data_IF_273538539931
#
_entry.id   IF_273538539931
#
_cell.length_a   1.000
_cell.length_b   1.000
_cell.length_c   1.000
_cell.angle_alpha   90.00
_cell.angle_beta   90.00
_cell.angle_gamma   90.00
#
_symmetry.space_group_name_H-M   'P 1'
#
loop_
_entity.id
_entity.type
_entity.pdbx_description
1 polymer ?
#
# COMPACT_ATOMS: atom_id res chain seq x y z
N UNK A 1 1.82 6.98 5.44
CA UNK A 1 0.12 6.95 4.82
C UNK A 1 -0.49 7.27 7.32
N UNK A 2 -1.87 7.73 6.66
CA UNK A 2 -2.60 8.37 7.48
C UNK A 2 -3.68 7.85 7.45
N UNK A 3 -4.53 7.60 8.89
CA UNK A 3 -5.76 6.96 8.63
C UNK A 3 -6.34 7.42 9.29
N UNK A 4 -8.11 8.21 9.44
CA UNK A 4 -8.96 8.14 10.56
C UNK A 4 -10.77 7.63 10.04
N UNK A 5 -10.89 7.32 11.75
CA UNK A 5 -12.10 6.70 10.95
C UNK A 5 -12.37 5.08 11.55
N UNK A 6 -11.05 4.60 11.51
CA UNK A 6 -10.81 3.40 11.95
C UNK A 6 -9.38 3.26 13.11
N UNK A 7 -9.78 2.09 13.88
CA UNK A 7 -9.02 1.64 14.94
C UNK A 7 -7.77 1.72 14.45
N UNK A 8 -6.58 1.69 15.75
CA UNK A 8 -5.58 0.74 15.90
C UNK A 8 -5.31 -0.06 15.26
N UNK A 9 -6.32 -1.48 15.85
CA UNK A 9 -6.13 -2.51 16.37
C UNK A 9 -6.92 -2.86 14.70
N UNK A 10 -8.09 -2.79 14.39
CA UNK A 10 -8.55 -2.76 13.00
C UNK A 10 -7.25 -2.54 11.75
N UNK A 11 -6.59 -1.47 11.81
CA UNK A 11 -5.73 -1.16 10.73
C UNK A 11 -4.57 -2.38 10.63
N UNK A 12 -4.00 -2.75 12.17
CA UNK A 12 -3.70 -3.87 12.41
C UNK A 12 -3.81 -4.99 11.79
N UNK A 13 -5.33 -5.31 12.00
CA UNK A 13 -5.46 -7.07 11.86
C UNK A 13 -6.26 -7.18 10.32
N UNK A 14 -6.41 -5.92 9.61
CA UNK A 14 -6.40 -5.72 7.98
C UNK A 14 -4.63 -5.72 7.36
N UNK A 15 -3.51 -5.40 7.93
CA UNK A 15 -2.42 -5.20 7.77
C UNK A 15 -2.28 -6.85 7.74
N UNK A 16 -2.14 -7.44 8.67
CA UNK A 16 -1.57 -8.75 9.10
C UNK A 16 -2.16 -9.65 8.43
N UNK A 17 -3.63 -9.61 8.07
CA UNK A 17 -4.45 -10.39 6.79
C UNK A 17 -3.73 -10.76 5.31
N UNK A 18 -2.86 -9.63 5.18
CA UNK A 18 -2.76 -9.18 3.80
C UNK A 18 -1.39 -9.68 3.71
N UNK A 19 -0.70 -9.89 4.95
CA UNK A 19 0.78 -10.27 4.94
C UNK A 19 1.82 -9.21 4.80
N UNK A 20 1.21 -7.78 5.76
CA UNK A 20 1.76 -6.66 5.71
C UNK A 20 1.83 -6.31 7.00
N UNK A 21 2.63 -4.97 7.13
CA UNK A 21 2.80 -4.88 8.92
C UNK A 21 2.80 -2.98 8.70
N UNK A 22 2.61 -2.20 9.81
CA UNK A 22 2.49 -0.90 10.03
C UNK A 22 3.18 -0.93 10.65
N UNK A 23 4.71 -0.28 10.10
CA UNK A 23 5.84 0.56 10.93
C UNK A 23 5.84 1.54 11.51
N UNK A 24 6.10 2.44 12.68
CA UNK A 24 6.23 3.65 12.85
C UNK A 24 5.17 4.00 13.60
N UNK A 25 3.89 3.61 13.88
CA UNK A 25 2.55 3.63 14.44
C UNK A 25 2.85 4.56 15.37
N UNK A 26 1.86 5.48 15.40
CA UNK A 26 2.04 6.50 16.50
C UNK A 26 0.39 7.46 16.20
N UNK A 27 -0.14 8.14 16.88
CA UNK A 27 -1.45 8.89 16.89
C UNK A 27 -0.97 10.73 16.76
N UNK A 28 -1.54 11.01 15.92
CA UNK A 28 -1.67 12.31 15.75
C UNK A 28 -2.92 13.48 15.43
N UNK A 29 -3.70 13.44 16.59
CA UNK A 29 -5.21 13.84 16.25
C UNK A 29 -6.00 12.98 16.35
N UNK A 30 -7.23 13.22 15.40
CA UNK A 30 -7.93 12.03 14.82
C UNK A 30 -7.30 10.91 14.11
N UNK A 31 -5.89 10.87 13.73
CA UNK A 31 -5.02 10.23 12.73
C UNK A 31 -4.25 8.94 13.57
N UNK A 32 -4.42 8.08 12.75
CA UNK A 32 -2.67 7.25 12.73
C UNK A 32 -2.31 6.82 11.89
N UNK A 33 -0.84 7.68 12.61
CA UNK A 33 0.36 7.34 11.32
C UNK A 33 1.04 6.44 10.91
N UNK A 34 1.15 6.16 10.07
CA UNK A 34 2.26 4.71 10.05
C UNK A 34 2.68 4.45 8.73
N UNK A 35 3.88 3.49 8.71
CA UNK A 35 4.53 2.98 7.05
C UNK A 35 3.86 1.44 6.92
N UNK A 36 3.16 1.05 6.01
CA UNK A 36 2.76 0.00 5.67
C UNK A 36 3.78 -1.27 4.60
N UNK A 37 4.14 -1.81 5.57
CA UNK A 37 5.56 -2.63 4.74
C UNK A 37 4.88 -4.26 4.57
N UNK A 38 5.91 -5.19 3.88
CA UNK A 38 5.61 -6.24 3.77
C UNK A 38 5.83 -6.84 5.36
N UNK A 39 5.36 -7.76 5.31
CA UNK A 39 5.11 -8.51 6.81
C UNK A 39 7.31 -9.19 6.73
N UNK A 40 7.50 -9.78 5.15
CA UNK A 40 8.37 -10.66 5.20
C UNK A 40 9.58 -9.41 4.23
N UNK A 41 10.49 -9.01 4.07
CA UNK A 41 10.82 -8.74 2.98
C UNK A 41 10.96 -9.49 1.43
N UNK A 42 10.87 -8.72 0.36
CA UNK A 42 10.84 -8.72 -0.71
C UNK A 42 12.23 -9.69 -1.22
N UNK A 43 12.59 -11.42 -1.80
CA UNK A 43 14.27 -11.26 -1.69
C UNK A 43 14.46 -11.18 -3.28
N UNK A 44 15.73 -11.12 -3.32
CA UNK A 44 16.14 -10.70 -4.49
C UNK A 44 15.36 -11.80 -5.62
N UNK A 45 14.85 -11.36 -7.04
CA UNK A 45 14.29 -12.42 -7.68
C UNK A 45 14.54 -13.72 -8.19
N UNK A 46 15.18 -14.30 -6.81
CA UNK A 46 15.95 -15.69 -7.31
C UNK A 46 14.35 -16.54 -6.29
N UNK A 47 13.56 -16.06 -5.36
CA UNK A 47 12.63 -16.71 -4.37
C UNK A 47 10.99 -17.19 -5.25
N UNK A 48 11.32 -18.82 -4.85
CA UNK A 48 9.70 -19.43 -4.95
C UNK A 48 8.89 -18.61 -5.39
N UNK A 49 7.86 -18.40 -6.42
CA UNK A 49 6.87 -17.63 -7.37
C UNK A 49 5.84 -18.22 -6.65
N UNK A 50 5.89 -18.87 -5.85
CA UNK A 50 4.56 -19.37 -5.19
C UNK A 50 4.29 -19.16 -3.61
N UNK A 51 5.78 -18.44 -3.19
CA UNK A 51 5.46 -17.56 -2.09
C UNK A 51 4.03 -16.44 -1.49
N UNK A 52 3.15 -16.38 -0.89
CA UNK A 52 2.18 -15.93 -0.66
C UNK A 52 2.59 -14.22 -0.64
N UNK A 53 3.43 -14.10 0.49
CA UNK A 53 4.01 -13.07 0.27
C UNK A 53 5.21 -11.96 -0.64
N UNK A 54 4.73 -12.93 -1.75
CA UNK A 54 5.45 -12.29 -2.69
C UNK A 54 3.86 -11.57 -4.01
N UNK A 55 2.93 -11.47 -3.67
CA UNK A 55 1.92 -11.06 -4.58
C UNK A 55 2.02 -9.43 -4.64
N UNK A 56 2.52 -9.46 -3.70
CA UNK A 56 2.21 -7.49 -3.82
C UNK A 56 3.50 -7.06 -3.83
N UNK A 57 4.53 -7.60 -4.23
CA UNK A 57 6.13 -7.24 -4.77
C UNK A 57 6.20 -6.18 -6.18
N UNK A 58 7.74 -5.13 -5.23
CA UNK A 58 7.50 -3.84 -6.63
C UNK A 58 8.08 -4.91 -7.21
N UNK A 59 8.18 -4.15 -8.91
CA UNK A 59 9.32 -4.84 -9.88
C UNK A 59 10.45 -4.09 -9.67
N UNK A 60 11.95 -4.36 -9.88
CA UNK A 60 12.87 -3.45 -9.69
C UNK A 60 14.47 -4.34 -9.90
N UNK A 61 15.39 -3.47 -10.16
CA UNK A 61 16.52 -4.00 -10.51
C UNK A 61 17.64 -3.56 -8.83
N UNK A 62 16.98 -3.64 -7.98
CA UNK A 62 17.41 -3.72 -6.54
C UNK A 62 17.85 -4.94 -6.40
N UNK A 63 19.30 -5.34 -6.22
CA UNK A 63 19.82 -6.20 -5.54
C UNK A 63 19.54 -6.23 -3.81
N UNK A 64 18.88 -5.17 -3.45
CA UNK A 64 18.54 -4.99 -2.16
C UNK A 64 16.88 -5.57 -2.13
N UNK A 65 17.23 -6.29 -0.55
CA UNK A 65 16.31 -6.57 -0.11
C UNK A 65 15.02 -5.65 0.32
N UNK A 66 13.64 -5.28 -0.25
CA UNK A 66 12.56 -4.30 0.16
C UNK A 66 11.61 -4.85 0.86
N UNK A 67 11.15 -3.77 1.72
CA UNK A 67 9.48 -4.35 2.23
C UNK A 67 8.88 -3.14 1.71
N UNK A 68 8.58 -2.70 0.74
CA UNK A 68 7.78 -1.97 0.04
C UNK A 68 6.47 -2.92 -0.09
N UNK A 69 4.86 -2.00 -0.13
CA UNK A 69 4.26 -2.86 -0.72
C UNK A 69 3.81 -2.13 -1.80
N UNK A 70 3.56 -2.95 -3.25
CA UNK A 70 3.29 -2.43 -4.35
C UNK A 70 2.31 -1.89 -4.33
N UNK A 71 1.77 -1.33 -5.57
CA UNK A 71 0.34 -0.37 -6.31
C UNK A 71 -1.26 -1.48 -5.31
N UNK A 72 -0.89 -2.69 -6.24
CA UNK A 72 -2.07 -3.23 -5.89
C UNK A 72 -2.12 -3.83 -4.44
N UNK A 73 -1.35 -4.13 -3.83
CA UNK A 73 -1.45 -4.29 -2.20
C UNK A 73 -1.98 -3.10 -1.25
N UNK A 74 -1.57 -1.85 -2.09
CA UNK A 74 -2.21 -0.80 -1.23
C UNK A 74 -3.83 -0.41 -1.27
N UNK A 75 -3.98 -0.99 -2.83
CA UNK A 75 -5.46 -0.94 -3.44
C UNK A 75 -6.61 -2.05 -1.78
N UNK A 76 -5.63 -2.76 -1.99
CA UNK A 76 -6.36 -4.50 -1.20
C UNK A 76 -6.15 -3.98 -0.03
N UNK A 77 -5.46 -3.56 0.73
CA UNK A 77 -5.09 -3.03 1.86
C UNK A 77 -6.34 -1.66 2.32
N UNK A 78 -6.13 -0.48 1.28
CA UNK A 78 -7.13 0.71 1.34
C UNK A 78 -8.69 -0.29 1.01
N UNK A 79 -8.96 -0.90 0.43
CA UNK A 79 -10.52 -1.59 0.01
C UNK A 79 -11.07 -1.95 1.47
N UNK A 80 -9.82 -3.19 2.31
CA UNK A 80 -10.47 -3.48 3.59
C UNK A 80 -10.53 -2.93 4.36
N UNK A 81 -10.21 -1.63 4.11
CA UNK A 81 -10.41 -0.46 5.72
C UNK A 81 -11.79 0.31 5.01
N UNK A 82 -11.95 0.64 3.84
CA UNK A 82 -13.47 0.85 3.42
C UNK A 82 -14.62 0.16 3.90
N UNK A 83 -14.22 -1.44 3.36
CA UNK A 83 -15.38 -2.23 4.19
C UNK A 83 -15.58 -2.20 5.75
N UNK A 84 -14.49 -1.65 6.69
CA UNK A 84 -14.99 -1.53 7.59
C UNK A 84 -15.55 -0.48 8.07
N UNK A 85 -15.06 0.86 7.36
CA UNK A 85 -15.56 2.37 7.86
C UNK A 85 -15.37 2.78 5.95
N UNK A 86 -16.78 2.99 5.36
CA UNK A 86 -16.82 3.61 3.95
C UNK A 86 -16.17 4.91 4.11
N UNK A 87 -16.80 5.90 5.72
CA UNK A 87 -16.83 6.93 5.47
C UNK A 87 -15.12 7.35 5.90
N UNK A 88 -14.25 6.66 6.22
CA UNK A 88 -12.76 6.35 6.65
C UNK A 88 -12.18 7.55 6.07
N UNK A 89 -11.17 7.94 5.96
CA UNK A 89 -10.14 9.12 5.48
C UNK A 89 -8.82 8.59 5.62
N UNK A 90 -8.13 8.15 4.54
CA UNK A 90 -6.90 7.59 4.18
C UNK A 90 -5.99 8.62 3.30
N UNK A 91 -5.09 9.28 3.66
CA UNK A 91 -3.90 10.00 3.22
C UNK A 91 -2.61 9.57 3.04
N UNK A 92 -1.85 9.63 1.41
CA UNK A 92 -0.81 8.57 1.55
C UNK A 92 0.02 10.17 0.65
N UNK A 93 1.38 9.98 0.08
CA UNK A 93 2.10 11.24 -0.44
C UNK A 93 1.68 11.44 -1.35
N UNK A 94 0.39 10.74 -2.50
CA UNK A 94 0.09 10.95 -3.58
C UNK A 94 -1.37 11.36 -3.60
N UNK A 95 -2.18 11.02 -2.94
CA UNK A 95 -3.58 11.44 -2.69
C UNK A 95 -4.33 11.26 -1.28
N UNK A 96 -5.32 12.24 -1.20
CA UNK A 96 -6.20 12.16 -0.06
C UNK A 96 -7.89 11.52 -0.64
N UNK A 97 -7.96 10.43 0.19
CA UNK A 97 -9.19 9.76 -0.37
C UNK A 97 -10.45 10.14 0.85
N UNK A 98 -11.63 10.85 0.74
CA UNK A 98 -12.27 11.58 1.51
C UNK A 98 -13.57 10.03 1.60
N UNK A 99 -13.53 8.45 2.23
CA UNK A 99 -14.63 8.07 1.97
C UNK A 99 -13.81 7.08 0.88
N UNK A 100 -15.12 5.84 0.67
CA UNK A 100 -14.77 5.16 -0.07
C UNK A 100 -15.30 5.61 -1.86
N UNK A 101 -16.03 6.24 -2.17
CA UNK A 101 -16.32 6.52 -3.27
C UNK A 101 -15.76 7.92 -3.94
N UNK A 102 -14.59 8.61 -3.09
CA UNK A 102 -13.69 9.62 -3.47
C UNK A 102 -12.48 8.20 -3.63
N UNK A 103 -12.43 7.74 -3.32
CA UNK A 103 -10.88 6.59 -3.34
C UNK A 103 -11.07 5.68 -5.04
N UNK A 104 -12.53 5.17 -5.11
CA UNK A 104 -12.92 4.70 -6.17
C UNK A 104 -12.58 5.41 -7.80
N UNK A 105 -13.17 6.77 -7.63
CA UNK A 105 -12.90 7.99 -8.62
C UNK A 105 -11.40 8.06 -8.56
N UNK A 106 -10.40 8.45 -7.71
CA UNK A 106 -8.97 9.28 -7.51
C UNK A 106 -7.91 7.92 -7.61
N UNK A 107 -8.40 6.65 -7.24
CA UNK A 107 -7.32 5.53 -6.56
C UNK A 107 -6.53 5.08 -8.53
N UNK A 108 -7.36 4.86 -9.32
CA UNK A 108 -6.92 4.14 -10.71
C UNK A 108 -6.14 5.69 -11.23
N UNK A 109 -6.32 7.31 -11.38
CA UNK A 109 -5.61 7.99 -11.58
C UNK A 109 -3.84 7.55 -11.34
N UNK A 110 -4.07 7.51 -9.71
CA UNK A 110 -3.10 7.76 -8.98
C UNK A 110 -1.82 6.41 -9.57
N UNK A 111 -2.50 5.45 -10.52
CA UNK A 111 -2.07 4.25 -10.68
C UNK A 111 -1.16 4.91 -12.09
N UNK A 112 -1.31 5.51 -13.10
CA UNK A 112 -1.18 6.28 -13.99
C UNK A 112 0.25 7.30 -14.08
N UNK A 113 0.15 7.68 -12.53
CA UNK A 113 1.25 8.72 -12.02
C UNK A 113 2.64 8.26 -12.47
N UNK A 114 3.81 8.99 -13.36
CA UNK A 114 5.20 8.25 -13.06
C UNK A 114 6.20 8.21 -12.17
N UNK A 115 6.26 7.08 -12.20
CA UNK A 115 7.20 6.00 -10.96
C UNK A 115 8.26 6.07 -11.45
N UNK A 116 8.73 6.05 -12.59
CA UNK A 116 10.13 6.20 -13.33
C UNK A 116 10.56 7.13 -13.64
N UNK A 117 11.65 7.31 -14.40
CA UNK A 117 12.55 8.46 -14.80
C UNK A 117 11.88 9.30 -15.90
N UNK A 118 12.28 10.52 -16.35
CA UNK A 118 10.95 11.42 -17.24
C UNK A 118 11.70 10.95 -18.42
N UNK A 119 12.88 9.83 -18.66
CA UNK A 119 13.54 9.21 -19.77
C UNK A 119 12.87 8.18 -20.13
N UNK A 120 12.84 7.27 -18.98
CA UNK A 120 11.77 5.95 -19.40
C UNK A 120 10.77 6.23 -18.22
N UNK A 121 9.84 6.49 -18.25
CA UNK A 121 8.30 7.01 -17.52
C UNK A 121 7.75 5.61 -17.29
N UNK A 122 7.58 4.91 -16.05
CA UNK A 122 6.85 3.58 -15.81
C UNK A 122 5.77 3.56 -14.62
N UNK A 123 4.54 3.67 -14.91
CA UNK A 123 2.88 3.95 -14.58
C UNK A 123 3.39 3.42 -13.10
N UNK A 124 2.46 3.94 -11.85
CA UNK A 124 2.85 2.86 -10.41
C UNK A 124 1.94 1.45 -11.01
N UNK A 125 1.06 1.32 -11.45
CA UNK A 125 0.68 0.33 -12.19
C UNK A 125 1.37 -1.19 -12.04
N UNK A 126 2.26 -0.29 -13.36
CA UNK A 126 3.12 -1.44 -13.74
C UNK A 126 4.55 -1.55 -12.88
N UNK A 127 5.02 -1.22 -11.80
CA UNK A 127 6.01 -0.94 -10.88
C UNK A 127 5.65 -2.68 -10.09
N UNK A 128 5.02 -3.90 -10.27
CA UNK A 128 4.96 -4.65 -9.30
C UNK A 128 4.93 -5.91 -10.18
N UNK A 129 5.04 -7.17 -9.85
CA UNK A 129 5.26 -8.33 -10.79
C UNK A 129 3.70 -9.04 -10.07
N UNK A 130 3.04 -8.32 -9.16
CA UNK A 130 1.63 -8.34 -9.28
C UNK A 130 1.38 -8.33 -11.31
#
# INVERSE_FOLDING_TARGET
>A
MKIKGVSEQAIYNVAQSLGFRPDNVRRKGNYTLFVLRMALPTPPRKANPNHPALHYRKHGYSKNWTFAVCFHGHKEFMDRIFEINPNAIIRTCKAAYLGMNDFANKFESVGDLNAGSMLNPIRYRDMCDC
#
